data_IF_238266782286
#
_entry.id   IF_238266782286
#
_cell.length_a   1.000
_cell.length_b   1.000
_cell.length_c   1.000
_cell.angle_alpha   90.00
_cell.angle_beta   90.00
_cell.angle_gamma   90.00
#
_symmetry.space_group_name_H-M   'P 1'
#
loop_
_entity.id
_entity.type
_entity.pdbx_description
1 polymer ?
#
# COMPACT_ATOMS: atom_id res chain seq x y z
N UNK A 1 -20.09 -26.81 -9.26
CA UNK A 1 -20.39 -25.21 -7.78
C UNK A 1 -19.02 -25.09 -8.27
N UNK A 2 -18.81 -23.62 -9.06
CA UNK A 2 -17.59 -22.80 -9.50
C UNK A 2 -16.67 -22.30 -8.17
N UNK A 3 -15.56 -22.22 -7.93
CA UNK A 3 -14.35 -21.71 -6.99
C UNK A 3 -14.40 -19.94 -7.00
N UNK A 4 -14.85 -19.27 -5.84
CA UNK A 4 -15.22 -18.05 -5.39
C UNK A 4 -12.83 -17.60 -6.08
N UNK A 5 -13.33 -17.12 -7.30
CA UNK A 5 -11.66 -16.19 -7.53
C UNK A 5 -11.44 -14.90 -6.52
N UNK A 6 -10.14 -15.28 -6.77
CA UNK A 6 -9.40 -13.99 -5.92
C UNK A 6 -9.00 -12.33 -7.12
N UNK A 7 -9.69 -11.28 -6.52
CA UNK A 7 -9.56 -10.43 -7.12
C UNK A 7 -7.68 -9.91 -7.26
N UNK A 8 -7.35 -10.16 -8.04
CA UNK A 8 -5.37 -10.11 -8.54
C UNK A 8 -5.13 -8.69 -8.31
N UNK A 9 -6.00 -7.69 -8.70
CA UNK A 9 -5.83 -6.25 -7.98
C UNK A 9 -5.74 -5.87 -6.43
N UNK A 10 -6.56 -6.98 -5.57
CA UNK A 10 -6.09 -6.70 -3.97
C UNK A 10 -5.14 -7.17 -3.76
N UNK A 11 -4.93 -8.70 -4.20
CA UNK A 11 -3.63 -9.53 -3.82
C UNK A 11 -2.41 -8.71 -4.30
N UNK A 12 -2.17 -7.92 -4.87
CA UNK A 12 -1.01 -7.33 -5.30
C UNK A 12 -0.95 -6.12 -4.55
N UNK A 13 -1.91 -5.72 -3.61
CA UNK A 13 -1.59 -4.08 -3.12
C UNK A 13 -1.73 -4.12 -1.18
N UNK A 14 -2.35 -5.25 -0.93
CA UNK A 14 -2.76 -5.59 0.77
C UNK A 14 -2.44 -7.46 0.71
N UNK A 15 -1.64 -6.95 1.89
CA UNK A 15 -0.88 -8.13 2.77
C UNK A 15 -1.76 -8.84 3.99
N UNK A 16 -2.59 -9.79 3.86
CA UNK A 16 -3.05 -10.29 5.86
C UNK A 16 -2.24 -10.15 6.73
N UNK A 17 -2.20 -9.97 7.91
CA UNK A 17 -1.12 -9.82 9.33
C UNK A 17 -2.12 -11.51 9.62
N UNK A 18 -1.16 -11.94 10.61
CA UNK A 18 -1.20 -12.97 11.54
C UNK A 18 -2.39 -12.81 12.65
N UNK A 19 -3.05 -11.30 12.62
CA UNK A 19 -3.97 -10.95 13.84
C UNK A 19 -5.34 -10.92 12.71
N UNK A 20 -5.53 -10.59 11.20
CA UNK A 20 -6.54 -10.46 10.90
C UNK A 20 -6.94 -9.20 10.32
N UNK A 21 -5.64 -8.31 10.33
CA UNK A 21 -5.34 -7.30 9.80
C UNK A 21 -5.21 -7.16 8.03
N UNK A 22 -4.57 -6.17 7.40
CA UNK A 22 -4.30 -5.90 6.70
C UNK A 22 -3.22 -4.91 6.54
N UNK A 23 -2.29 -5.23 5.32
CA UNK A 23 -1.05 -4.42 5.83
C UNK A 23 -0.78 -3.57 4.28
N UNK A 24 -0.59 -2.38 3.97
CA UNK A 24 -0.56 -2.32 2.53
C UNK A 24 0.40 -0.46 2.70
N UNK A 25 0.73 -0.26 1.46
CA UNK A 25 1.86 1.22 1.20
C UNK A 25 0.95 2.13 1.34
N UNK A 26 1.85 3.48 1.42
CA UNK A 26 1.34 4.66 1.37
C UNK A 26 1.71 5.58 -0.24
N UNK A 27 0.21 5.49 -0.65
CA UNK A 27 0.52 6.86 -2.24
C UNK A 27 1.11 7.72 -1.91
N UNK A 28 1.61 8.27 -3.29
CA UNK A 28 2.17 9.74 -3.14
C UNK A 28 3.79 9.53 -2.85
N UNK A 29 4.61 8.39 -2.20
CA UNK A 29 5.65 8.60 -2.37
C UNK A 29 6.78 8.47 -3.84
N UNK A 30 6.25 8.06 -4.54
CA UNK A 30 6.66 8.43 -5.96
C UNK A 30 7.08 9.07 -6.58
N UNK A 31 6.29 9.97 -7.11
CA UNK A 31 5.75 11.19 -8.05
C UNK A 31 6.58 13.07 -6.97
N UNK A 32 7.33 13.80 -7.70
CA UNK A 32 6.76 15.29 -6.88
C UNK A 32 7.44 15.17 -5.36
N UNK A 33 8.39 14.76 -5.24
CA UNK A 33 8.77 15.14 -4.15
C UNK A 33 9.65 16.22 -3.58
N UNK A 34 10.56 16.73 -4.93
CA UNK A 34 11.07 18.01 -4.62
C UNK A 34 10.20 18.63 -3.68
N UNK A 35 8.77 19.60 -4.44
CA UNK A 35 8.09 20.29 -3.95
C UNK A 35 7.55 20.18 -2.70
N UNK A 36 7.65 19.11 -1.47
CA UNK A 36 6.78 18.40 -0.65
C UNK A 36 7.88 18.80 0.31
N UNK A 37 7.37 19.11 1.77
CA UNK A 37 7.57 19.81 2.96
C UNK A 37 8.26 18.35 3.34
N UNK A 38 9.69 18.64 3.67
CA UNK A 38 10.35 17.67 4.61
C UNK A 38 9.36 16.55 5.46
N UNK A 39 8.45 17.16 6.38
CA UNK A 39 7.74 16.70 7.20
C UNK A 39 6.99 15.55 6.72
N UNK A 40 6.43 16.07 4.91
CA UNK A 40 5.41 15.02 4.60
C UNK A 40 6.21 14.19 3.98
N UNK A 41 7.51 14.30 3.41
CA UNK A 41 8.36 13.26 3.20
C UNK A 41 9.37 12.11 3.95
N UNK A 42 9.25 12.22 5.32
CA UNK A 42 9.61 11.49 6.62
C UNK A 42 8.16 10.54 6.96
N UNK A 43 6.90 11.03 7.01
CA UNK A 43 5.77 10.46 6.97
C UNK A 43 5.61 9.29 6.02
N UNK A 44 6.03 9.38 5.14
CA UNK A 44 5.46 8.47 3.86
C UNK A 44 6.68 7.59 4.10
N UNK A 45 6.20 6.78 3.87
CA UNK A 45 7.26 4.96 4.55
C UNK A 45 8.08 4.69 3.02
N UNK A 46 9.49 4.10 3.15
CA UNK A 46 10.38 3.63 2.43
C UNK A 46 9.91 2.75 1.77
N UNK A 47 10.26 2.90 0.61
CA UNK A 47 9.87 1.53 -0.55
C UNK A 47 10.34 0.45 0.09
#
# INVERSE_FOLDING_TARGET
MPKIKTVRGAAKRFKKTGKGGFKHKHANLRPILTKKAPNRKSHLPPR
#
